data_IF_627912739050
#
_entry.id   IF_627912739050
#
_cell.length_a   1.000
_cell.length_b   1.000
_cell.length_c   1.000
_cell.angle_alpha   90.00
_cell.angle_beta   90.00
_cell.angle_gamma   90.00
#
_symmetry.space_group_name_H-M   'P 1'
#
loop_
_entity.id
_entity.type
_entity.pdbx_description
1 polymer ?
#
# COMPACT_ATOMS: atom_id res chain seq x y z
N UNK A 1 -0.47 -38.36 -1.59
CA UNK A 1 -0.47 -37.15 -1.98
C UNK A 1 -1.17 -37.04 -3.29
N UNK A 2 -2.23 -36.79 -3.83
CA UNK A 2 -2.87 -36.66 -5.25
C UNK A 2 -2.09 -36.39 -6.24
N UNK A 3 -1.84 -36.83 -7.54
CA UNK A 3 -0.62 -36.45 -8.58
C UNK A 3 -0.77 -34.55 -9.12
N UNK A 4 -1.90 -33.56 -8.53
CA UNK A 4 -1.79 -32.55 -8.66
C UNK A 4 -1.40 -31.91 -7.61
N UNK A 5 -1.51 -32.50 -6.25
CA UNK A 5 -0.69 -31.65 -5.24
C UNK A 5 0.49 -31.67 -5.69
N UNK A 6 1.05 -33.44 -6.40
CA UNK A 6 2.83 -33.46 -6.57
C UNK A 6 3.33 -31.63 -7.76
N UNK A 7 2.13 -32.40 -8.44
CA UNK A 7 2.99 -31.06 -9.36
C UNK A 7 2.51 -29.91 -9.29
N UNK A 8 2.01 -29.55 -8.19
CA UNK A 8 1.92 -28.18 -7.34
C UNK A 8 3.00 -27.76 -6.78
N UNK A 9 3.36 -28.37 -5.71
CA UNK A 9 5.07 -28.75 -5.22
C UNK A 9 5.98 -29.05 -5.93
N UNK A 10 5.96 -29.53 -7.32
CA UNK A 10 7.01 -29.31 -8.38
C UNK A 10 7.43 -27.75 -8.95
N UNK A 11 6.01 -27.55 -9.20
CA UNK A 11 6.29 -25.83 -9.63
C UNK A 11 6.68 -24.87 -8.74
N UNK A 12 6.13 -25.00 -7.64
CA UNK A 12 6.78 -24.26 -6.50
C UNK A 12 8.65 -24.49 -6.43
N UNK A 13 8.51 -25.43 -6.26
CA UNK A 13 9.78 -25.53 -6.45
C UNK A 13 11.28 -25.22 -7.53
N UNK A 14 9.94 -25.00 -8.96
CA UNK A 14 10.64 -24.21 -9.84
C UNK A 14 10.50 -22.87 -9.63
N UNK A 15 9.59 -22.68 -9.20
CA UNK A 15 9.84 -20.92 -9.18
C UNK A 15 10.57 -20.51 -8.03
N UNK A 16 10.92 -21.20 -6.89
CA UNK A 16 12.15 -20.79 -6.56
C UNK A 16 13.46 -21.10 -6.67
N UNK A 17 13.53 -21.92 -7.63
CA UNK A 17 14.68 -21.99 -8.50
C UNK A 17 14.70 -20.84 -9.42
N UNK A 18 13.81 -20.32 -10.44
CA UNK A 18 13.66 -19.42 -11.57
C UNK A 18 13.85 -17.95 -10.53
N UNK A 19 13.60 -17.75 -9.33
CA UNK A 19 14.17 -16.46 -8.69
C UNK A 19 15.61 -16.69 -8.36
N UNK A 20 16.02 -17.63 -7.96
CA UNK A 20 17.45 -17.99 -7.41
C UNK A 20 18.53 -18.03 -8.50
N UNK A 21 18.46 -18.02 -9.75
CA UNK A 21 18.62 -18.57 -11.04
C UNK A 21 18.71 -17.09 -11.22
N UNK A 22 18.23 -15.39 -10.80
CA UNK A 22 18.11 -14.53 -11.55
C UNK A 22 18.88 -13.50 -10.03
N UNK A 23 19.18 -14.30 -8.85
CA UNK A 23 19.56 -13.33 -7.59
C UNK A 23 20.58 -12.38 -8.15
N UNK A 24 21.52 -12.21 -8.84
CA UNK A 24 22.71 -11.24 -8.71
C UNK A 24 21.88 -10.63 -9.44
N UNK A 25 21.07 -10.60 -10.99
CA UNK A 25 20.88 -9.64 -11.65
C UNK A 25 19.53 -8.77 -11.05
N UNK A 26 18.63 -9.44 -9.77
CA UNK A 26 17.36 -8.25 -9.02
C UNK A 26 18.35 -7.86 -7.97
N UNK A 27 19.49 -8.51 -7.23
CA UNK A 27 20.01 -7.52 -6.28
C UNK A 27 21.27 -6.35 -6.99
N UNK A 28 21.32 -6.76 -8.39
CA UNK A 28 22.44 -5.53 -9.15
C UNK A 28 20.55 -4.13 -9.41
N UNK A 29 19.59 -4.91 -10.05
CA UNK A 29 18.67 -3.79 -10.21
C UNK A 29 18.13 -2.92 -8.99
N UNK A 30 17.73 -3.78 -7.53
CA UNK A 30 17.69 -3.30 -6.47
C UNK A 30 18.81 -2.34 -6.21
N UNK A 31 19.94 -2.71 -5.90
CA UNK A 31 20.78 -1.74 -5.49
C UNK A 31 21.16 -0.54 -6.72
N UNK A 32 20.65 -1.02 -8.17
CA UNK A 32 20.67 0.44 -8.80
C UNK A 32 19.94 1.19 -8.45
N UNK A 33 18.31 1.20 -8.11
CA UNK A 33 17.47 1.69 -7.83
C UNK A 33 18.00 2.73 -6.19
N UNK A 34 18.16 1.62 -5.44
CA UNK A 34 18.62 2.35 -3.88
C UNK A 34 19.57 3.38 -3.98
N UNK A 35 20.62 3.18 -5.27
CA UNK A 35 22.12 4.69 -4.75
C UNK A 35 21.60 5.13 -5.67
N UNK A 36 20.46 5.21 -6.42
CA UNK A 36 19.82 6.80 -7.15
C UNK A 36 18.44 7.00 -6.61
N UNK A 37 18.12 7.69 -5.09
CA UNK A 37 16.75 7.80 -4.79
C UNK A 37 16.26 8.47 -5.51
N UNK A 38 14.98 8.39 -5.67
CA UNK A 38 14.01 9.90 -6.93
C UNK A 38 12.75 9.85 -6.23
N UNK A 39 12.60 10.84 -6.23
CA UNK A 39 10.84 11.45 -5.52
C UNK A 39 9.73 10.89 -6.12
N UNK A 40 8.61 10.93 -5.89
CA UNK A 40 7.43 10.54 -6.33
C UNK A 40 7.21 11.98 -7.69
N UNK A 41 6.92 10.88 -8.44
CA UNK A 41 6.58 11.13 -9.78
C UNK A 41 7.58 11.52 -10.58
N UNK A 42 8.91 11.83 -10.11
CA UNK A 42 10.02 11.74 -10.84
C UNK A 42 11.27 10.71 -10.75
N UNK A 43 10.73 9.18 -10.76
CA UNK A 43 11.73 8.21 -10.43
C UNK A 43 12.12 7.63 -12.31
N UNK A 44 12.97 8.53 -12.78
CA UNK A 44 13.05 8.19 -14.18
C UNK A 44 14.12 7.26 -13.90
N UNK A 45 14.79 6.80 -13.60
CA UNK A 45 15.96 6.31 -13.61
C UNK A 45 15.68 4.74 -12.79
N UNK A 46 15.00 4.40 -11.62
CA UNK A 46 13.89 3.51 -11.33
C UNK A 46 13.17 3.21 -12.29
N UNK A 47 12.65 3.58 -13.00
CA UNK A 47 11.24 3.53 -13.94
C UNK A 47 12.55 2.81 -15.26
N UNK A 48 13.39 3.22 -15.55
CA UNK A 48 14.44 3.02 -16.78
C UNK A 48 15.06 1.41 -16.36
N UNK A 49 15.43 1.33 -15.57
CA UNK A 49 16.36 0.32 -15.09
C UNK A 49 15.12 -0.85 -14.49
N UNK A 50 14.34 -0.79 -14.43
CA UNK A 50 12.93 -2.09 -14.43
C UNK A 50 12.43 -2.36 -15.56
N UNK A 51 12.41 -1.38 -16.54
CA UNK A 51 11.45 -1.65 -17.83
C UNK A 51 13.03 -2.14 -18.61
N UNK A 52 14.02 -1.71 -18.40
CA UNK A 52 15.62 -2.15 -19.20
C UNK A 52 15.36 -4.07 -18.75
N UNK A 53 15.04 -3.99 -17.68
CA UNK A 53 15.26 -5.67 -17.20
C UNK A 53 14.10 -6.60 -17.12
N UNK A 54 13.19 -5.84 -17.74
CA UNK A 54 12.13 -6.99 -18.42
C UNK A 54 12.57 -6.58 -20.14
N UNK A 55 12.87 -5.81 -20.60
CA UNK A 55 12.79 -5.24 -22.19
C UNK A 55 13.86 -6.25 -22.93
N UNK A 56 15.42 -6.00 -22.09
CA UNK A 56 16.64 -6.24 -22.93
C UNK A 56 17.10 -7.11 -22.98
N UNK A 57 15.92 -8.36 -23.18
CA UNK A 57 16.80 -9.91 -23.91
C UNK A 57 18.01 -10.15 -22.93
N UNK A 58 17.97 -9.49 -21.53
CA UNK A 58 18.84 -10.19 -20.53
C UNK A 58 18.68 -11.37 -19.45
N UNK A 59 17.32 -11.49 -19.62
CA UNK A 59 16.28 -12.46 -18.85
C UNK A 59 15.93 -13.82 -19.61
N UNK A 60 16.69 -14.87 -19.06
CA UNK A 60 16.19 -16.31 -20.08
C UNK A 60 15.12 -16.76 -20.46
N UNK A 61 15.00 -16.78 -21.50
CA UNK A 61 13.11 -17.80 -21.99
C UNK A 61 12.31 -16.64 -22.68
N UNK A 62 10.93 -17.01 -22.65
CA UNK A 62 10.18 -16.12 -23.55
C UNK A 62 10.75 -14.43 -23.04
N UNK A 63 9.82 -13.27 -24.05
CA UNK A 63 10.59 -11.84 -23.78
C UNK A 63 9.70 -11.37 -23.13
N UNK A 64 9.76 -10.48 -22.42
CA UNK A 64 8.29 -9.67 -21.48
C UNK A 64 7.85 -8.28 -22.46
N UNK A 65 6.57 -8.22 -22.82
CA UNK A 65 6.08 -6.93 -23.94
C UNK A 65 5.78 -6.24 -22.61
N UNK A 66 7.02 -5.19 -22.65
CA UNK A 66 7.25 -3.87 -22.07
C UNK A 66 6.83 -3.12 -22.40
N UNK A 67 5.48 -2.14 -21.39
CA UNK A 67 5.10 -0.92 -22.32
C UNK A 67 5.41 0.07 -21.15
N UNK A 68 6.56 1.10 -21.01
CA UNK A 68 7.33 1.85 -20.17
C UNK A 68 6.30 2.95 -20.55
N UNK A 69 6.36 3.69 -19.56
CA UNK A 69 5.18 5.27 -19.07
C UNK A 69 3.78 4.86 -19.16
N UNK A 70 3.42 3.59 -18.62
CA UNK A 70 2.02 3.05 -18.76
C UNK A 70 1.28 4.21 -17.87
N UNK A 71 0.19 4.55 -18.67
CA UNK A 71 -0.35 5.38 -18.03
C UNK A 71 0.05 7.22 -17.45
N UNK A 72 0.94 6.53 -17.00
CA UNK A 72 1.77 7.92 -15.88
C UNK A 72 3.11 7.95 -16.10
N UNK A 73 3.67 8.87 -16.33
CA UNK A 73 5.46 9.45 -16.69
C UNK A 73 6.30 8.01 -15.98
N UNK A 74 6.33 8.18 -15.09
CA UNK A 74 7.26 7.08 -14.61
C UNK A 74 6.77 5.65 -14.32
N UNK A 75 5.31 5.19 -14.64
CA UNK A 75 4.90 3.80 -14.17
C UNK A 75 5.19 3.00 -15.72
N UNK A 76 5.38 1.89 -15.47
CA UNK A 76 5.58 1.08 -16.43
C UNK A 76 4.59 -0.62 -16.58
N UNK A 77 4.17 -1.19 -17.42
CA UNK A 77 3.61 -2.49 -17.50
C UNK A 77 4.43 -3.21 -18.05
N UNK A 78 4.58 -4.74 -17.66
CA UNK A 78 5.70 -5.55 -18.65
C UNK A 78 4.64 -6.96 -18.04
N UNK A 79 4.24 -7.34 -19.36
CA UNK A 79 3.34 -8.62 -19.32
C UNK A 79 3.99 -9.58 -19.90
N UNK A 80 3.61 -10.99 -19.70
CA UNK A 80 3.93 -12.22 -20.43
C UNK A 80 2.83 -13.73 -20.18
N UNK A 81 3.13 -14.56 -20.89
CA UNK A 81 2.56 -15.64 -21.22
C UNK A 81 1.38 -15.15 -22.57
N UNK A 82 0.60 -16.15 -22.88
CA UNK A 82 -0.26 -16.36 -23.93
C UNK A 82 -1.38 -15.42 -23.96
N UNK A 83 -1.53 -14.44 -24.35
CA UNK A 83 -3.09 -14.13 -24.47
C UNK A 83 -3.76 -15.08 -25.52
N UNK A 84 -4.69 -16.02 -24.32
CA UNK A 84 -5.76 -17.22 -24.79
C UNK A 84 -6.51 -16.49 -26.39
N UNK A 85 -7.35 -17.52 -26.42
CA UNK A 85 -8.15 -16.71 -27.58
C UNK A 85 -9.03 -15.60 -27.08
N UNK A 86 -9.28 -14.88 -27.88
CA UNK A 86 -10.54 -13.81 -27.15
C UNK A 86 -11.52 -14.68 -27.47
N UNK A 87 -11.99 -14.82 -26.56
CA UNK A 87 -13.50 -15.10 -26.10
C UNK A 87 -13.39 -16.10 -24.83
N UNK A 88 -14.33 -16.57 -23.93
CA UNK A 88 -14.26 -17.51 -22.50
C UNK A 88 -14.13 -18.80 -22.97
N UNK A 89 -13.20 -19.70 -22.23
CA UNK A 89 -12.85 -18.99 -20.57
C UNK A 89 -11.24 -17.83 -20.81
N UNK A 90 -11.45 -16.54 -20.54
CA UNK A 90 -10.60 -15.55 -20.56
C UNK A 90 -9.24 -15.91 -19.80
N UNK A 91 -8.06 -15.94 -19.99
CA UNK A 91 -7.24 -15.82 -19.24
C UNK A 91 -6.81 -15.54 -17.68
N UNK A 92 -6.39 -16.23 -16.93
CA UNK A 92 -6.49 -15.02 -15.10
C UNK A 92 -5.25 -14.50 -15.12
N UNK A 93 -5.63 -13.10 -14.95
CA UNK A 93 -4.30 -12.46 -14.76
C UNK A 93 -4.10 -11.82 -13.64
N UNK A 94 -2.80 -12.32 -13.41
CA UNK A 94 -2.23 -12.28 -12.05
C UNK A 94 -0.92 -11.19 -12.16
N UNK A 95 -1.11 -10.15 -11.37
CA UNK A 95 0.02 -9.08 -11.18
C UNK A 95 0.60 -8.71 -10.25
N UNK A 96 2.33 -8.68 -10.23
CA UNK A 96 3.00 -8.12 -9.34
C UNK A 96 3.15 -6.82 -9.13
N UNK A 97 2.66 -6.19 -8.22
CA UNK A 97 3.70 -4.77 -8.18
C UNK A 97 4.74 -4.11 -7.75
N UNK A 98 5.45 -2.83 -8.23
CA UNK A 98 6.89 -2.62 -7.95
C UNK A 98 6.41 -1.60 -7.66
N UNK A 99 6.84 -0.57 -6.37
CA UNK A 99 6.82 0.31 -6.22
C UNK A 99 8.57 1.01 -6.17
N UNK A 100 8.73 2.17 -6.20
CA UNK A 100 10.45 2.63 -6.22
C UNK A 100 10.94 3.80 -6.44
N UNK A 101 9.68 4.84 -5.58
CA UNK A 101 10.03 6.30 -5.07
C UNK A 101 10.76 6.19 -3.83
N UNK A 102 11.32 7.39 -3.78
CA UNK A 102 12.06 7.67 -2.53
C UNK A 102 11.96 9.09 -1.73
N UNK A 103 12.04 9.02 -0.40
CA UNK A 103 11.71 10.17 0.82
C UNK A 103 12.61 11.27 0.88
N UNK A 104 12.29 12.62 0.50
CA UNK A 104 13.23 14.07 0.75
C UNK A 104 14.26 13.82 1.73
N UNK A 105 15.66 13.90 1.34
CA UNK A 105 16.90 14.13 2.25
C UNK A 105 17.09 12.43 2.68
N UNK A 106 16.14 11.26 2.87
CA UNK A 106 16.04 10.04 3.39
C UNK A 106 16.72 9.32 2.52
N UNK A 107 16.31 9.09 1.26
CA UNK A 107 16.41 8.02 0.11
C UNK A 107 15.56 7.17 0.38
N UNK A 108 15.65 5.73 0.41
CA UNK A 108 14.94 4.73 0.06
C UNK A 108 14.55 4.09 1.47
N UNK A 109 14.22 5.23 2.56
CA UNK A 109 13.88 4.60 4.32
C UNK A 109 12.70 4.11 4.59
N UNK A 110 11.92 3.79 3.15
CA UNK A 110 10.61 2.84 3.44
C UNK A 110 10.88 1.76 2.54
N UNK A 111 12.28 1.40 1.79
CA UNK A 111 12.72 0.12 1.06
C UNK A 111 12.22 -0.53 -0.16
N UNK A 112 11.53 0.96 -0.81
CA UNK A 112 11.00 0.80 -2.08
C UNK A 112 11.45 -0.15 -3.46
N UNK A 113 12.91 0.24 -3.28
CA UNK A 113 13.79 -0.69 -3.96
C UNK A 113 13.81 -1.97 -3.73
N UNK A 114 13.35 -2.51 -2.23
CA UNK A 114 13.39 -4.00 -2.06
C UNK A 114 11.55 -4.15 -2.12
N UNK A 115 10.88 -3.58 -2.49
CA UNK A 115 9.79 -3.36 -3.71
C UNK A 115 9.41 -3.94 -4.18
N UNK A 116 10.38 -3.29 -5.30
CA UNK A 116 10.64 -3.35 -6.58
C UNK A 116 11.01 -4.62 -7.40
N UNK A 117 12.07 -5.06 -6.22
CA UNK A 117 13.35 -6.11 -6.26
C UNK A 117 11.95 -7.45 -5.88
N UNK A 118 11.14 -7.40 -4.82
CA UNK A 118 10.36 -8.54 -4.77
C UNK A 118 9.54 -9.10 -5.79
N UNK A 119 8.59 -8.01 -6.07
CA UNK A 119 7.52 -7.80 -7.31
C UNK A 119 8.60 -8.80 -8.38
N UNK A 120 9.44 -8.16 -8.98
CA UNK A 120 9.84 -8.37 -10.10
C UNK A 120 10.71 -9.98 -9.96
N UNK A 121 11.15 -10.20 -8.97
CA UNK A 121 11.44 -11.49 -8.33
C UNK A 121 10.47 -12.93 -8.55
N UNK A 122 9.28 -12.36 -7.85
CA UNK A 122 7.95 -13.13 -8.07
C UNK A 122 7.71 -13.32 -9.27
N UNK A 123 7.46 -12.57 -9.86
CA UNK A 123 7.02 -12.84 -11.46
C UNK A 123 8.22 -13.73 -12.08
N UNK A 124 9.34 -13.48 -11.85
CA UNK A 124 9.84 -14.49 -12.71
C UNK A 124 10.28 -15.82 -12.23
N UNK A 125 9.88 -15.42 -11.06
CA UNK A 125 9.90 -17.26 -10.53
C UNK A 125 8.07 -17.63 -10.98
N UNK A 126 7.67 -17.05 -10.50
CA UNK A 126 6.21 -17.53 -11.54
C UNK A 126 6.48 -18.04 -12.60
N UNK A 127 6.59 -17.15 -13.46
CA UNK A 127 7.18 -17.22 -14.97
C UNK A 127 8.32 -18.72 -15.34
N UNK A 128 9.31 -19.03 -13.98
CA UNK A 128 9.86 -20.25 -14.36
C UNK A 128 9.35 -21.26 -14.23
N UNK A 129 7.88 -21.29 -13.22
CA UNK A 129 7.55 -22.70 -12.86
C UNK A 129 6.13 -22.67 -13.87
N UNK A 130 5.66 -21.82 -15.09
CA UNK A 130 5.03 -22.08 -16.04
C UNK A 130 5.42 -22.53 -16.67
N UNK A 131 6.58 -21.69 -17.27
CA UNK A 131 7.42 -22.13 -18.39
C UNK A 131 7.79 -23.85 -18.40
N UNK A 132 7.81 -24.58 -17.39
CA UNK A 132 8.44 -25.79 -16.93
C UNK A 132 7.39 -27.02 -17.39
N UNK A 133 6.21 -26.17 -17.44
CA UNK A 133 4.84 -27.13 -17.96
C UNK A 133 4.94 -27.75 -18.99
N UNK A 134 4.62 -29.20 -19.35
CA UNK A 134 4.52 -29.52 -20.74
C UNK A 134 3.58 -29.04 -21.54
N UNK A 135 3.48 -28.56 -23.34
CA UNK A 135 3.31 -27.74 -23.76
C UNK A 135 2.13 -28.55 -24.51
N UNK A 136 0.71 -27.83 -25.06
CA UNK A 136 0.15 -26.87 -24.29
C UNK A 136 -0.27 -27.02 -22.85
N UNK A 137 0.46 -25.74 -21.80
CA UNK A 137 -0.45 -25.86 -20.82
C UNK A 137 -1.30 -26.14 -20.82
N UNK A 138 -1.67 -26.33 -19.16
CA UNK A 138 -3.40 -26.89 -19.12
C UNK A 138 -4.47 -25.54 -19.01
N UNK A 139 -3.89 -24.30 -18.23
CA UNK A 139 -4.16 -23.37 -18.51
C UNK A 139 -3.82 -21.99 -18.66
N UNK A 140 -4.51 -20.92 -19.00
CA UNK A 140 -4.34 -19.88 -19.70
C UNK A 140 -3.82 -18.39 -18.59
N UNK A 141 -2.80 -18.40 -18.57
CA UNK A 141 -2.44 -17.23 -17.42
C UNK A 141 -1.66 -16.31 -17.99
N UNK A 142 -1.83 -14.69 -17.46
CA UNK A 142 -1.28 -13.89 -17.71
C UNK A 142 -0.70 -12.88 -16.83
N UNK A 143 0.85 -13.21 -17.09
CA UNK A 143 1.39 -12.38 -15.76
C UNK A 143 1.98 -11.10 -16.44
N UNK A 144 1.54 -10.00 -14.80
CA UNK A 144 1.97 -8.60 -15.49
C UNK A 144 2.33 -8.47 -14.42
N UNK A 145 3.80 -7.50 -14.53
CA UNK A 145 4.67 -6.66 -13.38
C UNK A 145 4.11 -5.02 -13.89
N UNK A 146 3.63 -4.65 -12.49
CA UNK A 146 2.82 -3.15 -12.81
C UNK A 146 4.28 -2.17 -11.71
N UNK A 147 4.84 -1.49 -12.43
CA UNK A 147 5.19 -0.58 -11.64
C UNK A 147 4.21 0.86 -11.65
N UNK A 148 4.62 1.33 -9.80
CA UNK A 148 3.71 1.85 -9.07
C UNK A 148 4.17 2.73 -8.84
N UNK A 149 4.70 4.24 -9.12
CA UNK A 149 5.60 4.93 -8.67
C UNK A 149 4.25 5.99 -7.30
N UNK A 150 5.07 6.82 -6.91
CA UNK A 150 4.58 7.64 -6.05
C UNK A 150 3.78 7.58 -4.88
N UNK A 151 4.26 6.74 -4.43
CA UNK A 151 3.26 5.84 -2.95
C UNK A 151 3.58 6.81 -2.10
N UNK A 152 4.53 7.17 -1.59
CA UNK A 152 5.09 8.26 -0.34
C UNK A 152 4.43 9.61 -0.44
N UNK A 153 3.88 10.01 -1.72
CA UNK A 153 3.84 11.10 -2.10
C UNK A 153 2.41 11.04 -3.45
N UNK A 154 1.27 11.77 -3.11
CA UNK A 154 0.62 11.74 -4.50
C UNK A 154 -0.25 10.64 -4.56
N UNK A 155 0.08 9.53 -4.84
CA UNK A 155 -1.00 8.29 -4.67
C UNK A 155 -0.73 7.54 -5.73
N UNK A 156 0.11 7.55 -6.18
CA UNK A 156 0.28 6.90 -7.84
C UNK A 156 -0.78 5.70 -8.31
N UNK A 157 -0.47 4.55 -7.37
CA UNK A 157 -1.68 3.73 -7.62
C UNK A 157 -3.01 3.95 -7.88
N UNK A 158 -3.68 4.96 -7.51
CA UNK A 158 -4.98 5.89 -7.45
C UNK A 158 -4.43 6.33 -8.81
N UNK A 159 -3.98 7.40 -8.87
CA UNK A 159 -3.92 7.98 -10.37
C UNK A 159 -3.84 6.57 -11.53
N UNK A 160 -3.34 5.25 -11.56
CA UNK A 160 -3.32 4.00 -12.33
C UNK A 160 -4.38 3.25 -12.12
N UNK A 161 -5.54 3.53 -11.18
CA UNK A 161 -6.46 2.77 -11.04
C UNK A 161 -7.90 3.68 -11.79
N UNK A 162 -7.20 5.48 -11.49
CA UNK A 162 -8.49 6.00 -12.68
C UNK A 162 -8.25 6.27 -14.16
N UNK A 163 -7.04 5.55 -14.37
CA UNK A 163 -6.43 5.53 -16.05
C UNK A 163 -6.64 4.32 -16.41
N UNK A 164 -7.16 3.34 -15.78
CA UNK A 164 -7.78 1.57 -15.86
C UNK A 164 -6.75 0.92 -15.88
N UNK A 165 -5.64 1.06 -15.20
CA UNK A 165 -4.20 0.52 -15.34
C UNK A 165 -4.83 -0.97 -14.50
N UNK A 166 -5.49 -1.30 -13.45
CA UNK A 166 -6.11 -2.04 -12.80
C UNK A 166 -6.85 -3.02 -13.63
N UNK A 167 -8.25 -2.66 -14.62
CA UNK A 167 -9.19 -3.10 -15.00
C UNK A 167 -9.20 -4.74 -15.69
N UNK A 168 -8.02 -4.61 -16.31
CA UNK A 168 -8.13 -6.55 -16.53
C UNK A 168 -7.17 -7.16 -15.49
N UNK A 169 -6.92 -6.93 -14.81
CA UNK A 169 -6.34 -7.71 -13.27
C UNK A 169 -7.43 -8.84 -12.42
N UNK A 170 -7.15 -10.20 -12.17
CA UNK A 170 -8.02 -10.76 -11.53
C UNK A 170 -7.58 -10.54 -9.98
N UNK A 171 -6.19 -11.09 -9.74
CA UNK A 171 -5.44 -10.97 -8.15
C UNK A 171 -3.91 -9.93 -8.32
N UNK A 172 -3.70 -9.29 -7.50
CA UNK A 172 -2.48 -8.22 -7.43
C UNK A 172 -1.49 -9.10 -6.04
N UNK A 173 -0.22 -8.72 -6.42
CA UNK A 173 0.53 -9.35 -4.82
C UNK A 173 1.41 -7.91 -5.27
N UNK A 174 1.52 -7.84 -3.67
CA UNK A 174 3.02 -6.49 -3.81
C UNK A 174 3.64 -6.95 -1.88
N UNK A 175 4.76 -6.98 -1.81
CA UNK A 175 4.86 -7.37 -0.37
C UNK A 175 5.77 -5.94 0.28
N UNK A 176 6.52 -5.72 1.45
CA UNK A 176 6.35 -4.35 2.18
C UNK A 176 7.60 -4.55 3.02
N UNK A 177 8.91 -4.14 3.12
CA UNK A 177 9.87 -4.54 4.01
C UNK A 177 9.56 -3.75 4.85
N UNK A 178 9.64 -4.72 6.74
CA UNK A 178 9.87 -3.76 7.78
C UNK A 178 10.96 -4.52 8.33
N UNK A 179 10.48 -4.30 9.89
CA UNK A 179 11.15 -4.63 11.09
C UNK A 179 10.27 -6.13 11.46
N UNK A 180 9.43 -6.76 10.77
CA UNK A 180 8.71 -8.29 11.22
C UNK A 180 7.76 -8.67 10.00
N UNK A 181 8.14 -9.84 9.93
CA UNK A 181 7.22 -10.53 8.79
C UNK A 181 5.54 -10.71 9.31
N UNK A 182 4.67 -10.46 8.80
CA UNK A 182 3.47 -10.15 9.10
C UNK A 182 2.77 -10.76 7.65
N UNK A 183 1.63 -11.30 7.42
CA UNK A 183 1.00 -11.64 6.05
C UNK A 183 -0.21 -10.46 6.00
N UNK A 184 -0.39 -9.58 7.10
CA UNK A 184 -1.21 -8.28 6.87
C UNK A 184 -0.84 -7.62 8.37
N UNK A 185 -0.99 -6.52 8.05
CA UNK A 185 -1.04 -5.46 8.78
C UNK A 185 -2.34 -4.13 8.99
N UNK A 186 -3.13 -3.81 9.65
CA UNK A 186 -4.13 -2.76 9.26
C UNK A 186 -3.32 -1.75 9.36
N UNK A 187 -3.63 -1.06 7.48
CA UNK A 187 -2.80 -0.05 7.14
C UNK A 187 -4.14 0.82 7.26
N UNK A 188 -4.49 1.75 7.75
CA UNK A 188 -5.37 3.03 7.86
C UNK A 188 -5.62 3.96 6.89
N UNK A 189 -6.81 4.14 6.85
CA UNK A 189 -7.23 4.99 5.76
C UNK A 189 -6.39 6.65 6.33
N UNK A 190 -6.05 7.58 4.87
CA UNK A 190 -5.66 8.69 5.81
C UNK A 190 -6.01 9.98 4.60
N UNK A 191 -5.93 11.04 5.07
CA UNK A 191 -6.01 12.23 4.46
C UNK A 191 -5.48 13.30 4.73
N UNK A 192 -4.35 13.81 4.07
CA UNK A 192 -3.84 14.96 3.82
C UNK A 192 -4.25 16.56 4.05
N UNK A 193 -3.91 17.63 4.64
CA UNK A 193 -4.80 18.93 4.65
C UNK A 193 -4.03 20.00 4.73
N UNK A 194 -3.70 20.69 4.38
CA UNK A 194 -3.28 22.05 3.84
C UNK A 194 -4.05 23.27 4.45
N UNK A 195 -3.13 23.90 5.11
CA UNK A 195 -4.50 25.03 5.85
C UNK A 195 -3.75 26.03 5.65
N UNK A 196 -4.92 27.30 5.03
CA UNK A 196 -3.88 28.69 4.94
C UNK A 196 -4.53 29.69 5.37
N UNK A 197 -3.83 30.49 6.55
CA UNK A 197 -4.86 31.49 7.06
C UNK A 197 -4.47 32.63 6.25
N UNK A 198 -5.34 33.63 6.47
CA UNK A 198 -4.96 35.08 5.64
C UNK A 198 -5.72 36.26 6.41
N UNK A 199 -4.96 37.27 7.14
CA UNK A 199 -4.81 38.35 8.07
C UNK A 199 -4.79 39.66 7.18
N UNK A 200 -4.32 40.29 7.50
CA UNK A 200 -4.12 41.92 7.56
C UNK A 200 -2.39 41.92 8.49
N UNK A 201 -1.31 42.50 7.78
CA UNK A 201 -0.55 43.22 8.57
C UNK A 201 -0.44 44.18 9.45
N UNK A 202 -0.28 44.32 10.52
CA UNK A 202 0.41 45.99 11.15
C UNK A 202 1.44 46.00 11.92
N UNK A 203 2.01 47.28 12.49
CA UNK A 203 3.21 47.08 13.13
C UNK A 203 2.67 46.73 14.69
N UNK A 204 3.07 46.23 15.19
CA UNK A 204 2.48 44.81 16.41
C UNK A 204 2.75 45.81 17.33
N UNK A 205 3.30 46.67 17.98
CA UNK A 205 3.78 47.59 19.25
C UNK A 205 3.02 49.26 18.68
N UNK A 206 2.80 49.54 17.81
CA UNK A 206 2.04 50.65 17.45
C UNK A 206 0.72 50.41 17.05
N UNK A 207 0.26 49.88 15.82
CA UNK A 207 -1.21 49.81 15.57
C UNK A 207 -1.74 48.60 15.94
N UNK A 208 -1.96 47.66 16.81
CA UNK A 208 -2.14 46.12 16.51
C UNK A 208 -3.54 46.03 15.95
N UNK A 209 -4.43 46.79 16.88
CA UNK A 209 -5.78 46.87 16.11
C UNK A 209 -6.19 46.75 14.54
N UNK A 210 -5.23 47.23 13.51
CA UNK A 210 -5.28 47.31 12.72
C UNK A 210 -5.33 46.30 11.59
N UNK A 211 -4.35 45.44 12.09
CA UNK A 211 -3.73 43.85 11.88
C UNK A 211 -5.18 43.05 12.14
N UNK A 212 -4.99 41.79 11.59
CA UNK A 212 -5.46 40.53 11.83
C UNK A 212 -4.71 39.46 11.66
N UNK A 213 -4.58 38.88 12.82
CA UNK A 213 -2.90 38.15 12.58
C UNK A 213 -3.40 36.62 12.42
N UNK A 214 -2.62 36.10 11.26
CA UNK A 214 -2.79 34.82 10.88
C UNK A 214 -2.29 33.85 11.96
N UNK A 215 -0.94 34.04 12.72
CA UNK A 215 -0.31 33.42 13.60
C UNK A 215 -1.22 32.57 14.72
N UNK A 216 -2.29 33.67 15.28
CA UNK A 216 -2.80 33.91 16.60
C UNK A 216 -4.15 32.72 15.85
N UNK A 217 -4.28 32.63 14.38
CA UNK A 217 -5.57 31.87 13.83
C UNK A 217 -4.64 30.08 14.25
N UNK A 218 -2.88 30.06 13.04
CA UNK A 218 -2.07 29.10 13.40
C UNK A 218 -2.52 28.35 14.61
N UNK A 219 -2.36 29.10 15.51
CA UNK A 219 -2.03 28.89 17.16
C UNK A 219 -3.31 28.32 17.56
N UNK A 220 -4.37 28.82 17.48
CA UNK A 220 -5.57 28.88 17.90
C UNK A 220 -6.00 27.29 17.52
N UNK A 221 -5.93 27.24 16.29
CA UNK A 221 -5.86 25.66 15.32
C UNK A 221 -5.30 24.76 16.12
N UNK A 222 -4.32 24.81 16.07
CA UNK A 222 -3.23 24.21 16.93
C UNK A 222 -3.68 23.37 18.78
N UNK A 223 -4.15 24.73 19.13
CA UNK A 223 -5.02 24.52 20.77
C UNK A 223 -6.30 23.90 20.10
N UNK A 224 -7.05 24.08 19.30
CA UNK A 224 -8.57 23.80 19.12
C UNK A 224 -8.51 21.56 18.80
N UNK A 225 -7.27 21.70 18.05
CA UNK A 225 -6.80 20.15 17.65
C UNK A 225 -6.27 19.34 19.02
N UNK A 226 -5.84 20.09 19.59
CA UNK A 226 -5.40 19.67 20.98
C UNK A 226 -6.37 19.33 22.02
N UNK A 227 -7.42 19.85 22.11
CA UNK A 227 -8.46 19.48 23.22
C UNK A 227 -9.54 18.87 22.71
N UNK A 228 -10.06 18.79 20.84
CA UNK A 228 -10.52 17.75 20.39
C UNK A 228 -10.03 15.99 20.88
N UNK A 229 -9.05 16.06 20.86
CA UNK A 229 -7.90 14.35 20.92
C UNK A 229 -8.50 13.68 22.23
N UNK A 230 -9.31 14.65 23.26
CA UNK A 230 -10.10 13.83 24.14
C UNK A 230 -10.92 13.30 23.53
N UNK A 231 -11.96 13.37 22.65
CA UNK A 231 -13.02 13.81 21.84
C UNK A 231 -12.84 12.77 20.65
N UNK A 232 -12.09 12.04 20.36
CA UNK A 232 -11.31 11.00 19.47
C UNK A 232 -11.34 9.94 19.63
N UNK A 233 -11.56 8.91 18.68
CA UNK A 233 -11.50 7.44 19.02
C UNK A 233 -10.18 6.76 19.29
N UNK A 234 -9.60 6.52 20.27
CA UNK A 234 -8.10 5.62 20.32
C UNK A 234 -7.49 5.64 19.32
N UNK A 235 -8.18 4.96 18.40
CA UNK A 235 -7.66 4.31 17.04
C UNK A 235 -7.53 5.58 15.87
N UNK A 236 -7.45 7.01 16.02
CA UNK A 236 -7.75 8.23 15.22
C UNK A 236 -6.35 8.92 15.43
N UNK A 237 -5.82 9.62 14.84
CA UNK A 237 -4.44 10.22 14.97
C UNK A 237 -4.90 11.53 13.79
N UNK A 238 -4.41 12.77 14.53
CA UNK A 238 -3.93 13.60 13.66
C UNK A 238 -2.93 14.56 14.00
N UNK A 239 -1.64 14.62 13.17
CA UNK A 239 -0.22 15.38 13.17
C UNK A 239 -0.24 16.01 12.40
N UNK A 240 0.52 16.90 12.30
CA UNK A 240 0.73 17.89 11.68
C UNK A 240 1.83 19.73 11.82
N UNK A 241 1.96 20.27 11.24
CA UNK A 241 3.27 21.43 11.68
C UNK A 241 3.13 22.99 10.77
N UNK A 242 3.01 23.47 11.65
CA UNK A 242 3.07 25.02 11.13
C UNK A 242 4.31 25.43 9.65
N UNK A 243 4.61 25.26 8.17
CA UNK A 243 5.45 25.32 7.48
C UNK A 243 5.55 27.16 7.29
N UNK A 244 4.45 27.94 7.83
CA UNK A 244 4.80 28.77 7.49
C UNK A 244 4.52 29.94 9.09
N UNK A 245 4.78 30.54 9.73
CA UNK A 245 4.43 31.37 11.14
C UNK A 245 4.79 32.90 11.13
N UNK A 246 4.98 33.19 10.08
CA UNK A 246 5.65 34.68 9.78
C UNK A 246 7.00 34.54 9.83
N UNK A 247 7.61 36.21 9.39
CA UNK A 247 8.82 36.58 9.60
C UNK A 247 9.73 37.40 10.23
N UNK A 248 8.74 38.19 11.36
CA UNK A 248 9.31 39.15 12.04
C UNK A 248 8.43 39.20 13.46
N UNK A 249 8.79 39.27 14.85
CA UNK A 249 7.98 39.39 16.20
C UNK A 249 7.20 41.01 15.71
N UNK A 250 7.93 42.24 15.09
CA UNK A 250 7.39 42.93 15.30
C UNK A 250 6.21 43.44 14.24
N UNK A 251 6.11 42.58 13.07
CA UNK A 251 5.09 42.83 12.41
C UNK A 251 3.90 41.50 12.55
N UNK A 252 2.81 41.62 12.49
CA UNK A 252 1.53 40.76 12.63
C UNK A 252 1.91 40.41 11.38
N UNK A 253 1.68 38.70 11.68
CA UNK A 253 2.08 37.93 10.33
C UNK A 253 0.05 38.18 9.37
N UNK A 254 0.28 38.66 8.56
CA UNK A 254 -0.69 38.59 7.53
C UNK A 254 -1.19 36.97 6.71
N UNK A 255 -0.08 35.82 6.78
CA UNK A 255 -0.62 34.82 5.96
C UNK A 255 0.42 33.54 7.10
N UNK A 256 -0.22 32.36 7.04
CA UNK A 256 0.96 31.09 8.00
C UNK A 256 -0.11 30.05 6.92
N UNK A 257 0.83 29.21 7.06
CA UNK A 257 0.64 28.02 6.42
C UNK A 257 0.67 26.58 7.33
N UNK A 258 -0.08 25.97 7.14
CA UNK A 258 -0.31 24.51 8.09
C UNK A 258 0.04 23.14 7.28
N UNK A 259 0.01 22.17 7.47
CA UNK A 259 0.22 20.61 7.26
C UNK A 259 -0.10 19.99 8.04
N UNK A 260 -1.09 18.97 8.10
CA UNK A 260 -1.50 17.65 8.70
C UNK A 260 -1.89 16.51 7.97
N UNK A 261 -1.96 15.54 8.87
CA UNK A 261 -2.33 14.27 8.15
C UNK A 261 -3.33 13.76 9.48
N UNK A 262 -4.62 13.22 8.41
CA UNK A 262 -5.72 12.51 9.64
C UNK A 262 -5.74 11.12 9.24
N UNK A 263 -5.56 10.16 10.27
CA UNK A 263 -5.93 9.17 10.13
C UNK A 263 -6.78 8.25 10.77
N UNK A 264 -7.22 7.49 10.43
CA UNK A 264 -8.52 6.22 10.88
C UNK A 264 -8.74 5.10 10.43
N UNK A 265 -8.99 4.26 11.51
CA UNK A 265 -9.20 2.65 10.71
C UNK A 265 -10.01 2.22 9.45
N UNK A 266 -10.38 3.52 8.64
CA UNK A 266 -11.92 3.30 7.54
C UNK A 266 -11.91 4.68 7.22
N UNK A 267 -12.35 4.59 5.88
CA UNK A 267 -12.91 5.71 5.01
C UNK A 267 -14.16 6.21 5.67
N UNK A 268 -15.04 5.89 6.54
CA UNK A 268 -15.85 6.48 7.05
C UNK A 268 -15.45 6.97 8.39
N UNK A 269 -15.00 6.23 9.19
CA UNK A 269 -14.62 7.24 10.23
C UNK A 269 -13.53 8.10 10.28
N UNK A 270 -12.59 8.04 9.08
CA UNK A 270 -11.53 9.38 8.33
C UNK A 270 -12.60 10.59 7.98
N UNK A 271 -13.94 10.34 7.47
CA UNK A 271 -14.48 11.17 7.25
C UNK A 271 -14.86 11.79 8.62
N UNK A 272 -15.95 11.75 9.50
CA UNK A 272 -16.08 12.15 10.69
C UNK A 272 -14.94 12.70 11.08
N UNK A 273 -13.84 11.99 11.45
CA UNK A 273 -12.82 12.99 12.00
C UNK A 273 -12.26 14.13 11.05
N UNK A 274 -12.22 13.90 10.19
CA UNK A 274 -11.87 15.39 9.01
C UNK A 274 -13.19 16.44 9.34
N UNK A 275 -14.55 16.19 9.29
CA UNK A 275 -15.14 17.28 9.27
C UNK A 275 -14.87 18.35 11.04
N UNK A 276 -14.32 17.11 12.03
CA UNK A 276 -14.06 17.40 13.25
C UNK A 276 -13.06 18.42 12.92
N UNK A 277 -12.24 17.82 12.64
CA UNK A 277 -11.00 19.16 12.51
C UNK A 277 -10.82 20.24 11.68
N UNK A 278 -11.92 19.89 10.34
CA UNK A 278 -11.85 21.38 10.04
C UNK A 278 -12.57 22.13 10.30
N UNK A 279 -13.53 21.95 11.49
CA UNK A 279 -14.14 22.61 11.84
C UNK A 279 -13.16 23.73 13.57
N UNK A 280 -12.43 22.64 13.86
CA UNK A 280 -11.33 23.09 14.31
C UNK A 280 -10.97 24.56 13.60
N UNK A 281 -10.40 24.16 12.86
CA UNK A 281 -9.70 24.85 11.52
C UNK A 281 -10.22 26.63 11.12
N UNK A 282 -11.58 26.09 10.73
CA UNK A 282 -13.16 27.15 10.56
C UNK A 282 -13.06 28.13 11.93
N UNK A 283 -13.42 27.32 12.92
CA UNK A 283 -13.39 27.86 13.87
C UNK A 283 -12.25 29.17 14.53
N UNK A 284 -10.82 28.75 14.29
CA UNK A 284 -9.65 29.64 14.28
C UNK A 284 -9.95 30.88 13.94
N UNK A 285 -10.26 30.68 12.28
CA UNK A 285 -10.18 31.74 11.13
C UNK A 285 -11.25 32.60 12.01
N UNK A 286 -12.52 32.05 12.58
CA UNK A 286 -13.73 32.75 12.70
C UNK A 286 -13.47 33.61 13.79
N UNK A 287 -12.74 33.16 14.95
CA UNK A 287 -11.95 33.94 16.41
C UNK A 287 -11.56 34.66 16.20
N UNK A 288 -10.34 34.98 15.43
CA UNK A 288 -9.26 35.84 14.57
C UNK A 288 -10.15 36.69 13.65
N UNK A 289 -10.88 36.56 12.54
CA UNK A 289 -11.80 37.37 11.92
C UNK A 289 -10.58 37.43 10.41
N UNK A 290 -9.23 35.81 10.07
CA UNK A 290 -9.05 35.33 9.22
C UNK A 290 -9.83 35.01 7.89
N UNK A 291 -9.54 34.79 6.90
CA UNK A 291 -9.85 33.73 5.80
C UNK A 291 -9.13 32.41 6.14
N UNK A 292 -9.98 31.79 5.86
CA UNK A 292 -8.73 30.09 5.82
C UNK A 292 -9.41 29.52 4.18
N UNK A 293 -8.83 28.99 4.03
CA UNK A 293 -8.55 27.92 2.40
C UNK A 293 -7.86 26.70 3.59
N UNK A 294 -9.14 25.94 3.31
CA UNK A 294 -9.00 24.29 3.58
C UNK A 294 -8.83 23.66 2.08
N UNK A 295 -7.37 22.86 1.80
CA UNK A 295 -6.91 22.12 1.00
C UNK A 295 -6.71 20.61 1.02
N UNK A 296 -7.62 19.79 0.78
CA UNK A 296 -6.99 18.73 0.90
C UNK A 296 -6.36 17.90 0.17
N UNK A 297 -5.32 16.59 0.37
CA UNK A 297 -4.31 16.19 -0.79
C UNK A 297 -5.24 15.67 -2.24
N UNK A 298 -4.50 15.76 -2.92
CA UNK A 298 -5.17 15.05 -4.53
C UNK A 298 -5.97 14.03 -4.44
N UNK A 299 -5.36 13.06 -3.63
CA UNK A 299 -5.73 11.44 -3.29
C UNK A 299 -5.94 11.21 -1.64
N UNK A 300 -7.10 10.61 -1.65
CA UNK A 300 -7.02 9.90 -0.40
C UNK A 300 -6.62 8.78 -0.11
N UNK A 301 -5.86 8.30 0.96
CA UNK A 301 -5.41 6.80 1.11
C UNK A 301 -6.81 6.10 1.66
N UNK A 302 -6.88 4.76 1.08
CA UNK A 302 -8.03 4.02 1.44
C UNK A 302 -6.91 3.06 2.85
N UNK A 303 -8.11 2.02 3.94
CA UNK A 303 -7.73 1.58 4.52
C UNK A 303 -6.93 0.10 3.69
N UNK A 304 -6.30 -0.75 3.69
CA UNK A 304 -6.29 -2.25 3.08
C UNK A 304 -7.02 -3.00 3.74
N UNK A 305 -7.95 -3.84 2.56
CA UNK A 305 -8.61 -4.85 2.94
C UNK A 305 -8.23 -6.19 3.03
N UNK A 306 -8.73 -6.90 3.79
CA UNK A 306 -7.44 -8.29 4.49
C UNK A 306 -8.28 -8.93 3.01
N UNK A 307 -7.37 -9.96 2.41
CA UNK A 307 -7.74 -11.18 1.99
C UNK A 307 -7.75 -12.78 2.67
N UNK A 308 -8.44 -12.89 3.73
CA UNK A 308 -7.58 -14.16 4.55
C UNK A 308 -7.30 -15.67 3.93
N UNK A 309 -7.46 -15.49 2.46
CA UNK A 309 -7.43 -16.67 2.05
C UNK A 309 -6.35 -16.74 0.84
N UNK A 310 -5.76 -15.31 0.86
CA UNK A 310 -4.42 -15.44 -0.13
C UNK A 310 -3.30 -14.98 1.06
N UNK A 311 -3.53 -14.69 2.39
CA UNK A 311 -3.01 -14.20 3.52
C UNK A 311 -2.59 -15.90 3.92
N UNK A 312 -3.79 -17.05 4.56
CA UNK A 312 -3.49 -18.16 4.69
C UNK A 312 -2.39 -18.76 3.50
N UNK A 313 -2.94 -18.89 2.43
CA UNK A 313 -1.87 -19.18 2.00
C UNK A 313 -0.19 -19.23 1.64
N UNK A 314 -0.14 -17.55 1.68
CA UNK A 314 1.28 -16.87 1.55
C UNK A 314 1.94 -17.38 3.03
N UNK A 315 1.36 -17.32 4.31
CA UNK A 315 1.57 -17.90 5.81
C UNK A 315 2.09 -19.43 5.36
N UNK A 316 1.48 -20.31 4.86
CA UNK A 316 1.73 -21.72 4.59
C UNK A 316 2.98 -21.93 3.77
N UNK A 317 3.15 -21.40 2.50
CA UNK A 317 4.49 -20.85 1.94
C UNK A 317 5.46 -20.58 2.26
N UNK A 318 5.13 -19.25 2.99
CA UNK A 318 6.34 -18.40 3.71
C UNK A 318 7.02 -19.60 4.94
N UNK A 319 5.87 -19.98 5.47
CA UNK A 319 6.95 -20.98 6.99
C UNK A 319 7.65 -22.45 5.84
N UNK A 320 7.27 -22.99 4.87
CA UNK A 320 8.01 -23.70 4.26
C UNK A 320 9.37 -23.49 4.13
N UNK A 321 9.64 -21.89 3.80
CA UNK A 321 10.49 -20.94 3.18
C UNK A 321 11.31 -20.14 4.45
N UNK A 322 10.89 -21.09 5.90
CA UNK A 322 11.53 -20.48 7.42
C UNK A 322 11.31 -19.12 7.45
N UNK A 323 9.97 -18.05 7.09
CA UNK A 323 9.60 -17.02 7.39
C UNK A 323 8.72 -17.65 8.81
N UNK A 324 8.71 -16.34 9.87
CA UNK A 324 8.44 -16.62 11.02
C UNK A 324 7.42 -15.32 11.19
N UNK A 325 6.25 -15.63 11.44
CA UNK A 325 4.95 -14.46 11.46
C UNK A 325 4.59 -14.50 12.83
N UNK A 326 4.53 -12.92 12.73
CA UNK A 326 4.10 -12.56 14.80
C UNK A 326 2.57 -13.14 14.25
N UNK A 327 2.27 -13.02 15.77
CA UNK A 327 1.48 -13.43 16.49
C UNK A 327 0.07 -12.48 15.95
N UNK A 328 -1.29 -12.81 15.72
CA UNK A 328 -2.60 -11.79 15.61
C UNK A 328 -2.30 -10.67 16.55
N UNK A 329 -2.14 -11.07 18.01
CA UNK A 329 -1.76 -10.55 18.91
C UNK A 329 -1.32 -9.49 18.75
N UNK A 330 -0.05 -9.31 18.01
CA UNK A 330 1.02 -8.76 17.56
C UNK A 330 0.32 -7.33 16.49
N UNK A 331 -0.45 -8.12 15.51
CA UNK A 331 -1.15 -6.94 14.09
C UNK A 331 -2.13 -6.26 14.87
N UNK A 332 -2.95 -6.81 16.08
CA UNK A 332 -3.76 -6.03 16.86
C UNK A 332 -3.35 -4.83 17.40
N UNK A 333 -2.65 -4.78 17.84
CA UNK A 333 -1.45 -3.73 19.06
C UNK A 333 -0.57 -3.29 18.42
N UNK A 334 -0.50 -4.04 16.98
CA UNK A 334 1.24 -2.92 16.57
C UNK A 334 0.88 -1.94 15.65
N UNK A 335 1.99 -1.36 15.06
CA UNK A 335 2.17 -0.22 14.19
C UNK A 335 1.71 -0.26 13.05
N UNK A 336 0.98 1.31 12.35
CA UNK A 336 -0.35 0.79 11.58
C UNK A 336 0.47 1.97 10.54
N UNK A 337 0.49 1.57 9.14
CA UNK A 337 0.64 2.51 8.16
C UNK A 337 -0.66 3.17 7.71
N UNK A 338 0.21 4.21 6.12
CA UNK A 338 -1.33 4.32 5.30
C UNK A 338 -0.66 3.65 3.93
N UNK A 339 -0.74 3.64 2.71
CA UNK A 339 -0.42 2.82 1.65
C UNK A 339 -1.58 3.39 0.94
N UNK A 340 -1.02 3.42 -0.50
CA UNK A 340 -2.40 3.65 -1.63
C UNK A 340 -2.87 1.71 -2.02
N UNK A 341 -1.88 1.02 -1.77
CA UNK A 341 -2.31 -0.37 -2.21
C UNK A 341 -3.78 -0.48 -1.56
N UNK A 342 -3.97 0.27 -0.12
CA UNK A 342 -5.53 0.03 0.57
C UNK A 342 -6.51 0.56 -1.15
N UNK A 343 -5.98 1.37 -1.64
CA UNK A 343 -7.07 1.86 -3.16
C UNK A 343 -7.31 0.90 -3.59
N UNK A 344 -5.85 -0.05 -4.29
CA UNK A 344 -5.91 -0.98 -5.27
C UNK A 344 -6.53 -2.18 -4.92
N UNK A 345 -6.89 -2.88 -3.02
CA UNK A 345 -7.67 -3.51 -2.47
C UNK A 345 -9.29 -3.26 -2.48
N UNK A 346 -9.55 -1.90 -3.27
CA UNK A 346 -11.21 -1.64 -3.23
C UNK A 346 -11.47 -2.48 -4.74
N UNK A 347 -10.45 -2.32 -5.74
CA UNK A 347 -10.70 -2.56 -7.32
C UNK A 347 -10.34 -3.95 -7.52
N UNK A 348 -9.23 -4.44 -7.01
CA UNK A 348 -8.95 -6.16 -7.27
C UNK A 348 -8.31 -7.18 -6.37
N UNK A 349 -8.64 -7.98 -6.02
CA UNK A 349 -8.22 -8.86 -4.88
C UNK A 349 -6.78 -8.94 -5.03
N UNK A 350 -6.40 -8.69 -3.72
CA UNK A 350 -4.95 -8.63 -3.68
C UNK A 350 -4.05 -9.08 -2.04
N UNK A 351 -3.37 -8.97 -2.03
CA UNK A 351 -2.64 -9.26 -0.59
C UNK A 351 -1.13 -8.16 -0.47
N UNK A 352 -1.04 -8.25 0.41
CA UNK A 352 0.37 -7.15 0.83
C UNK A 352 1.21 -7.37 2.20
N UNK A 353 2.11 -7.99 2.32
CA UNK A 353 2.16 -8.39 3.54
C UNK A 353 3.58 -7.82 3.66
N UNK A 354 4.24 -7.82 4.90
CA UNK A 354 5.37 -6.96 5.69
C UNK A 354 6.35 -8.63 5.58
N UNK A 355 7.68 -8.03 5.37
CA UNK A 355 8.65 -8.65 5.53
C UNK A 355 10.23 -8.17 6.34
N UNK A 356 10.40 -8.92 7.07
CA UNK A 356 11.76 -8.50 7.81
C UNK A 356 13.05 -8.29 7.00
N UNK A 357 13.89 -7.29 6.70
CA UNK A 357 14.85 -7.15 6.44
C UNK A 357 16.37 -7.29 7.10
N UNK A 358 16.62 -7.97 8.14
CA UNK A 358 17.53 -8.42 8.70
C UNK A 358 18.20 -7.14 9.38
N UNK A 359 17.08 -6.46 9.63
CA UNK A 359 17.41 -5.36 10.40
C UNK A 359 16.56 -4.49 11.93
N UNK A 360 16.76 -3.74 12.73
CA UNK A 360 15.74 -3.41 13.59
C UNK A 360 15.92 -2.01 13.41
N UNK A 361 16.23 -1.68 12.52
CA UNK A 361 15.58 -0.44 11.83
C UNK A 361 13.91 0.22 11.61
N UNK A 362 13.55 1.62 12.00
CA UNK A 362 12.62 1.72 11.57
C UNK A 362 12.09 2.52 10.31
N UNK A 363 11.14 2.29 9.72
CA UNK A 363 10.73 2.60 8.43
C UNK A 363 11.04 4.19 8.11
N UNK A 364 11.68 4.98 7.04
CA UNK A 364 11.65 6.75 7.50
C UNK A 364 12.70 7.54 8.16
N UNK A 365 13.75 6.60 8.68
CA UNK A 365 14.71 6.99 9.29
C UNK A 365 16.71 6.58 8.44
N UNK A 366 17.47 6.99 8.38
CA UNK A 366 18.45 6.88 7.77
C UNK A 366 19.42 5.65 7.99
N UNK A 367 18.63 5.20 9.49
CA UNK A 367 19.33 3.55 9.34
C UNK A 367 18.54 2.84 8.42
N UNK A 368 17.28 3.10 8.28
CA UNK A 368 16.60 2.01 7.48
C UNK A 368 16.99 2.02 6.31
N UNK A 369 17.04 2.95 5.87
CA UNK A 369 17.85 3.67 3.64
C UNK A 369 19.23 2.54 4.30
N UNK A 370 20.09 2.63 5.34
CA UNK A 370 20.99 1.84 4.92
C UNK A 370 21.12 0.61 4.85
N UNK A 371 19.89 0.01 6.13
CA UNK A 371 19.30 -1.44 5.93
C UNK A 371 19.10 -1.83 4.63
N UNK A 372 18.39 -1.23 3.65
CA UNK A 372 17.07 -1.30 2.95
C UNK A 372 18.00 -1.14 1.34
N UNK A 373 19.57 -0.63 1.47
CA UNK A 373 20.61 -0.93 0.73
C UNK A 373 21.31 -2.50 0.80
N UNK A 374 21.18 -3.12 1.38
CA UNK A 374 22.32 -4.21 3.11
C UNK A 374 22.22 -5.40 1.69
N UNK A 375 23.32 -5.94 1.84
CA UNK A 375 23.62 -7.59 1.02
C UNK A 375 22.43 -8.33 2.31
N UNK A 376 22.92 -7.92 3.08
CA UNK A 376 21.63 -8.87 4.07
C UNK A 376 20.45 -8.76 3.47
N UNK A 377 19.60 -7.52 3.70
CA UNK A 377 17.97 -7.71 2.61
C UNK A 377 17.71 -8.36 1.79
N UNK A 378 19.06 -8.70 0.77
CA UNK A 378 18.77 -9.46 -0.05
C UNK A 378 18.19 -11.48 0.35
N UNK A 379 18.57 -11.59 1.34
CA UNK A 379 18.04 -13.09 1.77
C UNK A 379 16.92 -12.85 1.95
N UNK A 380 16.22 -12.28 2.60
CA UNK A 380 14.81 -11.49 3.36
C UNK A 380 14.23 -12.06 2.05
N UNK A 381 14.67 -10.40 1.28
CA UNK A 381 13.85 -9.81 0.44
C UNK A 381 13.34 -10.68 -0.93
N UNK A 382 14.19 -11.75 -1.41
CA UNK A 382 14.43 -13.03 -2.24
C UNK A 382 13.41 -14.05 -1.67
N UNK A 383 13.27 -14.59 -0.53
CA UNK A 383 12.82 -15.51 0.53
C UNK A 383 10.71 -15.00 0.03
N UNK A 384 10.64 -13.48 0.42
CA UNK A 384 9.53 -13.46 0.07
C UNK A 384 8.72 -13.35 -1.52
N UNK A 385 10.13 -13.30 -1.89
CA UNK A 385 9.41 -13.34 -3.30
C UNK A 385 9.21 -14.65 -3.90
N UNK A 386 9.72 -15.70 -3.09
CA UNK A 386 9.22 -17.04 -3.50
C UNK A 386 8.00 -17.38 -3.06
N UNK A 387 7.83 -17.18 -1.69
CA UNK A 387 6.62 -17.02 -1.31
C UNK A 387 4.94 -16.28 -1.77
N UNK A 388 5.59 -15.36 -2.49
CA UNK A 388 4.50 -14.65 -3.23
C UNK A 388 4.14 -15.68 -4.62
N UNK A 389 5.69 -16.20 -5.33
CA UNK A 389 5.64 -16.95 -6.49
C UNK A 389 5.09 -18.40 -6.33
N UNK A 390 5.21 -19.10 -4.87
CA UNK A 390 4.69 -19.59 -4.45
C UNK A 390 2.67 -19.91 -4.35
N UNK A 391 2.34 -18.68 -4.02
CA UNK A 391 1.46 -18.26 -3.48
C UNK A 391 0.14 -18.06 -4.38
N UNK A 392 0.74 -17.43 -5.87
CA UNK A 392 0.53 -17.49 -6.89
C UNK A 392 0.10 -18.55 -7.49
N UNK A 393 0.91 -19.87 -7.55
CA UNK A 393 0.88 -20.95 -8.24
C UNK A 393 -0.53 -21.86 -7.29
N UNK A 394 -0.36 -21.42 -5.69
CA UNK A 394 -2.02 -22.07 -5.08
C UNK A 394 -3.21 -21.32 -6.02
N UNK A 395 -3.26 -19.89 -6.44
CA UNK A 395 -4.34 -19.43 -6.58
C UNK A 395 -4.41 -20.30 -8.51
N UNK A 396 -3.33 -20.24 -9.05
CA UNK A 396 -3.44 -20.83 -10.62
C UNK A 396 -4.09 -22.32 -10.70
N UNK A 397 -3.53 -23.12 -9.06
CA UNK A 397 -3.67 -24.93 -9.43
C UNK A 397 -4.63 -25.20 -8.56
N UNK A 398 -5.46 -24.25 -7.94
CA UNK A 398 -6.08 -24.70 -6.69
C UNK A 398 -7.29 -23.72 -7.45
N UNK A 399 -8.59 -24.05 -7.76
CA UNK A 399 -9.69 -23.06 -8.59
C UNK A 399 -10.59 -23.11 -7.13
N UNK A 400 -10.77 -24.00 -5.85
CA UNK A 400 -11.33 -23.55 -4.73
C UNK A 400 -10.71 -22.31 -4.39
N UNK A 401 -9.03 -22.58 -4.06
CA UNK A 401 -8.50 -21.09 -3.54
C UNK A 401 -9.34 -19.77 -4.30
N UNK A 402 -9.03 -19.96 -5.77
CA UNK A 402 -9.60 -18.80 -6.78
C UNK A 402 -10.79 -17.98 -6.21
N UNK A 403 -11.83 -19.38 -6.04
CA UNK A 403 -13.29 -18.65 -5.43
C UNK A 403 -13.46 -17.56 -4.06
N UNK A 404 -12.60 -18.69 -3.24
CA UNK A 404 -12.67 -17.97 -2.05
C UNK A 404 -11.50 -16.36 -1.68
N UNK A 405 -11.14 -16.62 -2.79
CA UNK A 405 -10.12 -15.08 -2.91
C UNK A 405 -11.30 -14.32 -3.39
N UNK A 406 -12.35 -14.51 -4.84
CA UNK A 406 -12.61 -13.95 -5.30
C UNK A 406 -14.10 -13.16 -3.92
N UNK A 407 -14.70 -14.12 -3.32
CA UNK A 407 -15.68 -14.23 -2.40
C UNK A 407 -15.05 -13.25 -0.71
N UNK A 408 -13.58 -13.57 -0.55
CA UNK A 408 -13.17 -12.34 0.04
C UNK A 408 -13.04 -10.90 0.23
N UNK A 409 -13.13 -10.75 -0.99
CA UNK A 409 -13.01 -9.58 -1.58
C UNK A 409 -14.17 -9.08 -1.43
N UNK A 410 -14.89 -9.74 -2.01
CA UNK A 410 -16.53 -9.07 -2.05
C UNK A 410 -17.20 -8.63 -1.03
N UNK A 411 -17.05 -9.82 -0.23
CA UNK A 411 -17.52 -9.76 1.63
C UNK A 411 -16.91 -8.56 2.00
N UNK A 412 -15.48 -8.28 2.30
CA UNK A 412 -14.99 -7.25 3.03
C UNK A 412 -15.60 -5.96 2.43
N UNK A 413 -14.95 -5.67 1.30
CA UNK A 413 -15.65 -4.38 0.50
C UNK A 413 -16.83 -3.93 0.51
N UNK A 414 -18.21 -5.16 0.81
CA UNK A 414 -19.80 -4.96 1.06
C UNK A 414 -19.56 -4.22 2.38
N UNK A 415 -18.86 -4.96 3.72
CA UNK A 415 -18.36 -4.33 4.94
C UNK A 415 -17.93 -3.41 4.97
N UNK A 416 -17.14 -2.92 4.16
CA UNK A 416 -16.47 -1.68 4.47
C UNK A 416 -17.55 -0.38 3.84
N UNK A 417 -18.00 -1.11 2.49
CA UNK A 417 -19.14 0.36 1.92
C UNK A 417 -20.86 0.22 2.72
N UNK A 418 -20.38 -0.43 3.81
CA UNK A 418 -21.79 -0.36 4.50
C UNK A 418 -23.02 -0.79 4.17
N UNK A 419 -23.01 -2.02 3.29
CA UNK A 419 -23.68 -3.05 2.44
C UNK A 419 -23.71 -4.32 3.20
N UNK A 420 -23.00 -4.86 4.06
CA UNK A 420 -23.69 -5.64 4.92
C UNK A 420 -23.67 -5.33 6.24
N UNK A 421 -24.54 -5.66 7.30
CA UNK A 421 -24.64 -5.11 8.30
C UNK A 421 -23.63 -6.31 8.87
N UNK A 422 -23.08 -6.03 9.99
CA UNK A 422 -22.25 -7.07 10.27
C UNK A 422 -23.34 -8.25 10.56
N UNK A 423 -23.33 -9.49 11.09
CA UNK A 423 -23.90 -10.62 11.89
C UNK A 423 -23.77 -10.61 13.02
N UNK A 424 -24.79 -10.22 14.06
CA UNK A 424 -24.58 -10.70 15.54
C UNK A 424 -23.80 -11.88 15.69
N UNK A 425 -23.28 -12.34 16.19
CA UNK A 425 -22.68 -13.70 17.08
C UNK A 425 -23.69 -13.71 18.05
N UNK A 426 -24.87 -14.58 17.76
CA UNK A 426 -25.78 -14.84 19.35
C UNK A 426 -27.32 -15.13 18.78
N UNK A 427 -27.83 -15.32 17.51
CA UNK A 427 -29.16 -15.98 17.45
C UNK A 427 -29.40 -17.12 16.46
N UNK A 428 -29.03 -17.74 17.55
CA UNK A 428 -29.96 -18.94 16.88
C UNK A 428 -31.42 -19.04 17.10
N UNK A 429 -32.02 -19.46 15.67
CA UNK A 429 -33.14 -19.55 15.30
C UNK A 429 -33.72 -20.59 16.86
N UNK A 430 -34.08 -19.97 18.15
CA UNK A 430 -34.82 -20.73 19.11
C UNK A 430 -36.13 -20.88 18.77
N UNK A 431 -36.31 -22.74 18.02
CA UNK A 431 -37.50 -23.28 18.40
C UNK A 431 -38.22 -22.63 19.13
N UNK A 432 -39.78 -22.22 18.80
CA UNK A 432 -40.86 -21.96 20.29
C UNK A 432 -40.99 -23.34 20.85
N UNK A 433 -40.78 -24.16 21.71
CA UNK A 433 -41.30 -24.65 22.48
C UNK A 433 -42.33 -24.32 23.39
N UNK A 434 -43.73 -23.86 23.42
CA UNK A 434 -44.68 -23.25 24.13
C UNK A 434 -44.84 -24.42 25.58
N UNK A 435 -44.86 -24.22 26.71
CA UNK A 435 -45.58 -24.81 27.50
C UNK A 435 -45.00 -24.15 29.23
N UNK A 436 -46.04 -23.32 29.66
CA UNK A 436 -46.57 -23.44 31.08
C UNK A 436 -47.74 -22.85 31.57
N UNK A 437 -48.81 -22.13 31.70
CA UNK A 437 -49.62 -22.08 32.69
C UNK A 437 -49.67 -22.14 33.63
N UNK A 438 -49.83 -21.26 34.82
CA UNK A 438 -50.39 -21.64 36.51
C UNK A 438 -49.15 -22.01 37.46
N UNK A 439 -49.06 -21.81 38.31
CA UNK A 439 -50.33 -20.71 39.60
C UNK A 439 -48.86 -19.96 40.10
#
# INVERSE_FOLDING_TARGET
MRPQDALLEELKQRACEGVELNAARLGALSRSIWSRPELAYEEHHAHDALTRFFGSGELPGAAWAVRPRYKLGTAFRADWGTAGPQGPPAPLRIAFLCEYDALPGIGHACGHNLIAEVGAAAALGLKAALESLPQPAPSAVQVAVLGTPAEEQGGGKIDLINAGAFDDLDVVFMAHPSQENAAYLPDVAEHDVTVKYYGKASHAAAYPWEGVNALDAAVLAYNNLSVLRQQMKPTWRVHGVIKNGGVKPNIIPSYTELEFYLRAPSMRDLSVLTEKVENCFKAAALATGCRVEIKGGENDYYNVLPNKSLEKAYKENGKKLGIEFISEDSILNGLSGSTDFGNVTFVVPGIHPYFYIGSDALNHTEQYTEAAGSQNAQFYALRTAKALAMTALDVIFKPDLLEQVREDFRQVKLKEEGQLNPAEPGKESGVDTGACASR
#
